data_IF_025617028315
#
_entry.id   IF_025617028315
#
_cell.length_a   1.000
_cell.length_b   1.000
_cell.length_c   1.000
_cell.angle_alpha   90.00
_cell.angle_beta   90.00
_cell.angle_gamma   90.00
#
_symmetry.space_group_name_H-M   'P 1'
#
loop_
_entity.id
_entity.type
_entity.pdbx_description
1 polymer ?
#
# COMPACT_ATOMS: atom_id res chain seq x y z
N UNK A 1 -27.56 1.30 12.38
CA UNK A 1 -27.10 1.68 11.24
C UNK A 1 -25.58 1.36 10.20
N UNK A 2 -25.10 0.19 10.32
CA UNK A 2 -23.98 -0.22 8.99
C UNK A 2 -24.28 0.66 7.62
N UNK A 3 -23.93 1.99 7.61
CA UNK A 3 -23.80 2.41 6.04
C UNK A 3 -23.62 1.27 5.17
N UNK A 4 -23.74 0.60 4.52
CA UNK A 4 -23.18 -0.06 3.33
C UNK A 4 -22.68 0.98 2.49
N UNK A 5 -20.89 0.02 2.72
CA UNK A 5 -19.87 1.33 2.13
C UNK A 5 -20.19 1.01 0.89
N UNK A 6 -20.72 1.43 -0.10
CA UNK A 6 -20.53 1.45 -1.47
C UNK A 6 -19.17 0.84 -2.38
N UNK A 7 -19.19 -0.51 -2.86
CA UNK A 7 -18.19 -0.99 -2.96
C UNK A 7 -17.59 0.27 -4.61
N UNK A 8 -15.68 -0.12 -4.98
CA UNK A 8 -15.70 0.43 -6.00
C UNK A 8 -16.71 -0.12 -7.24
N UNK A 9 -17.26 0.26 -8.34
CA UNK A 9 -17.26 -0.07 -9.90
C UNK A 9 -16.35 0.07 -10.90
N UNK A 10 -14.96 0.40 -10.80
CA UNK A 10 -14.30 0.35 -11.40
C UNK A 10 -14.11 -0.95 -11.56
N UNK A 11 -13.85 -1.41 -13.23
CA UNK A 11 -13.84 -2.52 -14.02
C UNK A 11 -12.32 -3.34 -13.37
N UNK A 12 -11.23 -2.78 -13.20
CA UNK A 12 -10.00 -3.50 -12.69
C UNK A 12 -10.59 -3.74 -11.37
N UNK A 13 -11.37 -2.97 -10.48
CA UNK A 13 -11.59 -3.57 -9.03
C UNK A 13 -12.94 -4.92 -9.05
N UNK A 14 -13.54 -4.77 -10.19
CA UNK A 14 -14.33 -6.01 -10.25
C UNK A 14 -13.68 -7.28 -10.66
N UNK A 15 -12.29 -7.06 -11.89
CA UNK A 15 -11.61 -8.36 -11.88
C UNK A 15 -11.01 -8.73 -10.79
N UNK A 16 -10.53 -7.78 -9.99
CA UNK A 16 -9.54 -8.34 -9.11
C UNK A 16 -10.38 -9.31 -8.39
N UNK A 17 -11.45 -8.78 -7.53
CA UNK A 17 -12.79 -9.39 -6.90
C UNK A 17 -13.18 -11.10 -7.92
N UNK A 18 -13.40 -10.69 -9.21
CA UNK A 18 -13.60 -12.00 -9.74
C UNK A 18 -12.57 -13.37 -9.65
N UNK A 19 -11.39 -12.64 -9.63
CA UNK A 19 -10.30 -13.68 -9.63
C UNK A 19 -9.66 -14.18 -8.39
N UNK A 20 -10.25 -13.64 -7.50
CA UNK A 20 -10.10 -13.97 -5.98
C UNK A 20 -11.19 -15.06 -5.63
N UNK A 21 -12.63 -14.24 -5.93
CA UNK A 21 -13.63 -15.49 -6.56
C UNK A 21 -13.89 -16.87 -6.31
N UNK A 22 -13.03 -16.77 -7.65
CA UNK A 22 -13.04 -17.45 -8.91
C UNK A 22 -11.80 -18.54 -8.93
N UNK A 23 -10.81 -18.60 -8.18
CA UNK A 23 -9.60 -18.90 -8.36
C UNK A 23 -8.72 -19.02 -9.51
N UNK A 24 -9.52 -18.67 -11.09
CA UNK A 24 -8.77 -18.96 -12.12
C UNK A 24 -7.81 -17.90 -12.42
N UNK A 25 -7.12 -18.77 -13.20
CA UNK A 25 -5.50 -17.60 -13.35
C UNK A 25 -5.91 -16.17 -14.39
N UNK A 26 -4.74 -15.89 -13.51
CA UNK A 26 -5.05 -14.29 -14.32
C UNK A 26 -4.03 -14.41 -15.73
N UNK A 27 -4.77 -13.46 -17.02
CA UNK A 27 -4.22 -13.03 -17.92
C UNK A 27 -3.07 -12.01 -18.00
N UNK A 28 -2.06 -12.27 -18.71
CA UNK A 28 -1.18 -11.18 -18.54
C UNK A 28 -1.47 -9.54 -18.83
N UNK A 29 -2.96 -9.38 -19.57
CA UNK A 29 -3.48 -8.44 -19.72
C UNK A 29 -3.92 -8.09 -18.44
N UNK A 30 -5.03 -8.54 -17.74
CA UNK A 30 -5.67 -8.21 -16.72
C UNK A 30 -4.14 -8.14 -15.37
N UNK A 31 -3.06 -8.70 -15.31
CA UNK A 31 -2.26 -8.27 -14.41
C UNK A 31 -2.10 -7.01 -14.90
N UNK A 32 -1.67 -6.34 -15.79
CA UNK A 32 -1.19 -5.11 -16.46
C UNK A 32 -2.45 -4.06 -16.28
N UNK A 33 -3.48 -4.36 -16.46
CA UNK A 33 -4.69 -3.78 -16.02
C UNK A 33 -4.69 -3.43 -14.10
N UNK A 34 -4.68 -4.46 -13.52
CA UNK A 34 -4.23 -4.53 -11.91
C UNK A 34 -3.14 -3.26 -11.19
N UNK A 35 -2.10 -3.67 -12.13
CA UNK A 35 -0.95 -2.91 -11.47
C UNK A 35 -1.18 -1.29 -11.78
N UNK A 36 -1.44 -1.13 -13.16
CA UNK A 36 -1.87 0.21 -14.02
C UNK A 36 -2.91 0.63 -12.89
N UNK A 37 -4.15 0.09 -12.22
CA UNK A 37 -4.98 0.77 -11.27
C UNK A 37 -4.67 0.75 -9.83
N UNK A 38 -3.50 0.01 -9.29
CA UNK A 38 -3.16 0.02 -8.34
C UNK A 38 -2.07 1.42 -8.60
N UNK A 39 -1.33 1.23 -9.46
CA UNK A 39 -0.51 2.43 -9.48
C UNK A 39 -1.00 4.02 -9.67
N UNK A 40 -2.09 3.90 -10.28
CA UNK A 40 -3.13 5.67 -10.20
C UNK A 40 -3.82 5.67 -9.11
N UNK A 41 -4.09 4.60 -8.16
CA UNK A 41 -5.20 4.56 -7.18
C UNK A 41 -4.97 5.83 -6.29
N UNK A 42 -5.73 6.89 -5.85
CA UNK A 42 -5.66 7.01 -4.78
C UNK A 42 -5.16 6.71 -2.98
N UNK A 43 -4.83 7.29 -2.34
CA UNK A 43 -3.96 6.76 -1.31
C UNK A 43 -5.31 6.92 -0.38
N UNK A 44 -5.82 5.87 0.55
CA UNK A 44 -7.34 6.14 1.46
C UNK A 44 -7.17 7.87 2.27
N UNK A 45 -8.45 7.92 1.55
CA UNK A 45 -8.94 9.76 2.07
C UNK A 45 -9.16 9.72 3.16
N UNK A 46 -9.45 8.97 4.09
CA UNK A 46 -10.14 8.89 5.16
C UNK A 46 -9.16 9.53 6.52
N UNK A 47 -9.47 10.31 7.24
CA UNK A 47 -8.86 10.58 8.50
C UNK A 47 -9.48 9.40 9.51
N UNK A 48 -8.10 8.88 9.82
CA UNK A 48 -7.67 7.88 10.53
C UNK A 48 -7.19 8.18 12.33
N UNK A 49 -7.89 7.99 13.18
CA UNK A 49 -7.00 8.06 14.60
C UNK A 49 -5.85 7.36 14.32
N UNK A 50 -5.03 8.38 14.59
CA UNK A 50 -3.63 8.43 15.51
C UNK A 50 -3.24 7.53 16.44
N UNK A 51 -2.15 6.56 16.44
CA UNK A 51 -1.67 6.05 18.18
C UNK A 51 -1.02 6.78 18.94
N UNK A 52 -1.30 6.26 20.26
CA UNK A 52 -1.08 7.34 21.52
C UNK A 52 0.52 7.83 21.13
N UNK A 53 0.79 6.91 20.69
CA UNK A 53 2.91 7.04 20.66
C UNK A 53 3.26 8.12 19.52
N UNK A 54 2.38 8.34 18.85
CA UNK A 54 2.41 9.06 17.69
C UNK A 54 2.06 10.43 17.89
N UNK A 55 0.90 11.00 18.64
CA UNK A 55 0.03 11.92 19.53
C UNK A 55 1.72 13.02 19.35
N UNK A 56 1.47 14.57 19.26
CA UNK A 56 2.21 15.25 19.62
C UNK A 56 3.56 15.19 19.09
N UNK A 57 4.06 14.22 18.43
CA UNK A 57 5.19 14.28 17.22
C UNK A 57 4.88 15.50 16.40
N UNK A 58 6.40 16.07 16.17
CA UNK A 58 6.27 17.33 14.90
C UNK A 58 7.13 16.43 13.89
N UNK A 59 6.44 16.70 12.80
CA UNK A 59 6.65 16.45 11.33
C UNK A 59 6.42 17.44 9.98
N UNK A 60 7.45 17.60 9.50
CA UNK A 60 7.25 18.77 8.09
C UNK A 60 6.46 19.86 9.19
N UNK A 61 7.19 20.98 10.27
CA UNK A 61 6.59 21.87 11.14
C UNK A 61 5.03 21.24 11.35
N UNK A 62 4.77 20.44 11.43
CA UNK A 62 3.27 20.19 11.89
C UNK A 62 3.42 19.18 13.14
N UNK A 63 2.38 19.07 13.84
CA UNK A 63 2.17 18.54 15.09
C UNK A 63 0.85 17.49 14.86
N UNK A 64 1.05 16.28 14.85
CA UNK A 64 0.29 15.26 14.50
C UNK A 64 -0.67 15.34 15.33
N UNK A 65 -1.63 15.52 15.02
CA UNK A 65 -3.21 14.93 16.02
C UNK A 65 -3.77 13.86 15.96
N UNK A 66 -4.61 14.34 16.70
CA UNK A 66 -5.61 12.52 17.12
C UNK A 66 -6.40 12.19 16.46
N UNK A 67 -6.60 13.03 14.48
CA UNK A 67 -7.46 12.48 13.92
C UNK A 67 -6.65 13.16 12.60
N UNK A 68 -5.98 12.16 11.59
CA UNK A 68 -5.34 13.02 10.68
C UNK A 68 -5.52 12.14 9.10
N UNK A 69 -4.88 12.70 8.32
CA UNK A 69 -5.28 11.64 7.02
C UNK A 69 -4.28 10.64 6.98
N UNK A 70 -4.78 9.34 6.61
CA UNK A 70 -3.98 8.67 6.49
C UNK A 70 -2.97 8.19 6.02
N UNK A 71 -2.36 8.81 5.27
CA UNK A 71 -1.28 9.18 4.30
C UNK A 71 -0.64 9.75 5.22
N UNK A 72 -0.96 10.94 5.54
CA UNK A 72 0.07 11.56 6.69
C UNK A 72 0.47 10.54 7.39
N UNK A 73 -0.37 10.17 8.74
CA UNK A 73 -0.14 9.03 9.39
C UNK A 73 0.66 7.96 9.11
N UNK A 74 0.71 7.60 8.39
CA UNK A 74 1.20 6.42 7.14
C UNK A 74 2.74 6.64 7.32
N UNK A 75 2.83 8.68 6.60
CA UNK A 75 4.06 8.86 6.06
C UNK A 75 5.15 8.80 7.87
N UNK A 76 4.30 9.40 8.48
CA UNK A 76 4.98 9.85 9.67
C UNK A 76 5.39 8.46 10.37
N UNK A 77 4.63 7.53 10.36
CA UNK A 77 4.95 6.16 11.17
C UNK A 77 6.55 5.74 10.23
N UNK A 78 5.99 5.56 9.01
CA UNK A 78 7.50 5.28 8.17
C UNK A 78 8.90 5.72 8.26
N UNK A 79 8.92 7.47 8.77
CA UNK A 79 9.90 8.19 8.66
C UNK A 79 10.09 7.54 10.27
N UNK A 80 9.53 8.59 11.52
CA UNK A 80 10.08 8.65 12.56
C UNK A 80 9.70 7.47 13.72
N UNK A 81 8.94 6.46 13.46
CA UNK A 81 8.87 4.93 14.47
C UNK A 81 9.84 4.28 14.04
N UNK A 82 9.51 3.91 12.42
CA UNK A 82 10.19 2.85 11.57
C UNK A 82 11.28 2.87 11.00
N UNK A 83 11.80 4.42 10.87
CA UNK A 83 13.00 4.79 9.90
C UNK A 83 13.15 4.19 8.54
N UNK A 84 12.11 3.94 7.90
CA UNK A 84 12.27 3.07 6.78
C UNK A 84 12.58 3.82 5.67
N UNK A 85 11.86 5.32 5.64
CA UNK A 85 12.15 6.22 4.86
C UNK A 85 13.10 7.71 5.49
N UNK A 86 13.71 8.73 4.61
CA UNK A 86 14.55 9.26 5.09
C UNK A 86 14.08 10.68 5.73
N UNK A 87 14.50 10.83 6.81
CA UNK A 87 13.75 12.19 7.62
C UNK A 87 13.38 13.43 6.64
N UNK A 88 12.19 13.88 6.12
CA UNK A 88 12.27 15.23 5.12
C UNK A 88 11.62 14.81 4.22
N UNK A 89 11.40 13.06 4.03
CA UNK A 89 10.36 12.59 2.79
C UNK A 89 8.78 13.28 3.34
N UNK A 90 8.69 13.94 1.71
CA UNK A 90 7.07 14.59 1.93
C UNK A 90 5.26 13.83 1.62
N UNK A 91 4.79 13.74 1.26
CA UNK A 91 3.38 12.84 1.13
C UNK A 91 3.76 12.67 -0.18
N UNK A 92 3.87 13.37 -0.91
CA UNK A 92 4.24 13.10 -2.52
C UNK A 92 5.45 12.30 -3.00
N UNK A 93 6.18 12.83 -2.27
CA UNK A 93 7.67 11.87 -2.06
C UNK A 93 6.99 10.11 -2.34
N UNK A 94 7.29 10.35 -0.73
CA UNK A 94 5.96 8.70 -0.34
C UNK A 94 5.48 7.87 -1.56
N UNK A 95 4.32 8.69 -1.55
CA UNK A 95 3.24 7.77 -2.49
C UNK A 95 3.76 8.15 -3.74
N UNK A 96 4.65 8.83 -4.16
CA UNK A 96 5.64 8.68 -5.87
C UNK A 96 6.43 6.94 -5.73
N UNK A 97 7.32 7.32 -4.60
CA UNK A 97 7.71 5.55 -4.38
C UNK A 97 6.78 4.48 -3.96
N UNK A 98 5.48 4.51 -3.82
CA UNK A 98 4.58 3.27 -3.50
C UNK A 98 4.50 3.28 -5.39
N UNK A 99 3.99 4.49 -5.47
CA UNK A 99 3.52 4.32 -7.51
C UNK A 99 4.47 3.56 -8.10
N UNK A 100 5.97 4.03 -8.06
CA UNK A 100 6.68 3.50 -8.50
C UNK A 100 6.89 1.99 -8.46
N UNK A 101 6.83 1.51 -7.25
CA UNK A 101 7.57 0.27 -6.82
C UNK A 101 6.14 -0.53 -7.40
N UNK A 102 4.95 -0.09 -7.85
CA UNK A 102 4.03 -0.83 -8.25
C UNK A 102 4.53 -1.52 -10.12
N UNK A 103 5.23 -0.45 -10.54
CA UNK A 103 5.01 -0.21 -12.01
C UNK A 103 7.01 -0.93 -12.50
N UNK A 104 7.65 -1.57 -11.59
CA UNK A 104 8.87 -2.05 -11.57
C UNK A 104 8.08 -3.56 -12.42
N UNK A 105 8.64 -3.78 -13.23
CA UNK A 105 8.40 -5.10 -14.13
C UNK A 105 8.75 -6.57 -13.27
N UNK A 106 9.59 -6.11 -12.36
CA UNK A 106 10.13 -7.55 -10.71
C UNK A 106 9.07 -7.19 -10.28
N UNK A 107 8.39 -6.02 -10.28
CA UNK A 107 6.87 -6.31 -8.94
C UNK A 107 6.09 -7.80 -9.04
N UNK A 108 5.91 -8.21 -7.88
CA UNK A 108 5.74 -9.68 -7.53
C UNK A 108 3.99 -9.28 -7.19
N UNK A 109 3.07 -9.37 -7.83
CA UNK A 109 1.33 -9.18 -7.45
C UNK A 109 1.24 -10.09 -6.48
N UNK A 110 0.60 -9.92 -5.59
CA UNK A 110 -0.16 -11.02 -4.60
C UNK A 110 -2.03 -10.28 -4.33
N UNK A 111 -2.80 -11.14 -4.93
CA UNK A 111 -4.29 -11.50 -4.88
C UNK A 111 -5.13 -12.26 -3.42
N UNK A 112 -5.50 -11.70 -2.92
CA UNK A 112 -6.06 -12.26 -1.83
C UNK A 112 -7.36 -11.71 -0.60
N UNK A 113 -7.81 -12.37 0.04
CA UNK A 113 -9.00 -12.09 0.67
C UNK A 113 -8.47 -11.72 2.27
N UNK A 114 -9.01 -10.31 2.64
CA UNK A 114 -8.58 -10.40 4.40
C UNK A 114 -9.56 -9.85 4.97
N UNK A 115 -10.13 -10.32 5.97
CA UNK A 115 -10.89 -9.43 6.85
C UNK A 115 -12.70 -8.90 6.26
N UNK A 116 -12.76 -10.27 4.82
CA UNK A 116 -14.19 -9.63 4.29
C UNK A 116 -13.92 -8.73 3.02
N UNK A 117 -12.17 -8.48 2.77
CA UNK A 117 -12.37 -7.08 1.67
C UNK A 117 -11.38 -8.21 1.00
N UNK A 118 -11.31 -7.42 -0.25
CA UNK A 118 -10.59 -8.23 -1.26
C UNK A 118 -9.18 -7.21 -1.48
N UNK A 119 -8.30 -7.73 -1.49
CA UNK A 119 -7.17 -7.55 -1.49
C UNK A 119 -6.48 -7.33 -2.63
N UNK A 120 -5.65 -6.34 -3.45
CA UNK A 120 -4.48 -6.57 -4.59
C UNK A 120 -3.05 -6.39 -3.36
N UNK A 121 -1.61 -6.76 -3.75
CA UNK A 121 -0.61 -5.61 -3.06
C UNK A 121 0.54 -6.48 -3.63
N UNK A 122 1.65 -5.40 -3.71
CA UNK A 122 2.74 -5.51 -5.05
C UNK A 122 3.95 -5.26 -3.68
N UNK A 123 5.20 -6.54 -4.26
CA UNK A 123 6.10 -6.46 -3.58
C UNK A 123 7.11 -6.78 -4.31
N UNK A 124 8.14 -5.34 -4.39
CA UNK A 124 9.22 -5.09 -5.43
C UNK A 124 10.84 -4.89 -4.08
N UNK A 125 11.61 -4.73 -4.97
CA UNK A 125 12.65 -4.78 -4.62
C UNK A 125 12.84 -3.05 -3.78
N UNK A 126 13.16 -2.97 -2.99
CA UNK A 126 13.49 -0.85 -2.40
C UNK A 126 13.94 -0.53 -2.85
N UNK A 127 15.20 -1.29 -3.43
CA UNK A 127 16.70 0.01 -3.85
C UNK A 127 15.98 -0.01 -5.40
N UNK A 128 15.33 -0.63 -5.99
CA UNK A 128 14.80 0.32 -7.64
C UNK A 128 13.44 1.39 -7.56
N UNK A 129 13.27 0.92 -6.37
CA UNK A 129 11.72 1.62 -5.90
C UNK A 129 11.99 3.02 -5.31
N UNK A 130 12.54 3.27 -4.03
CA UNK A 130 12.75 4.28 -3.36
C UNK A 130 14.31 4.88 -3.67
N UNK A 131 14.67 5.86 -3.87
CA UNK A 131 15.28 6.85 -4.11
C UNK A 131 16.71 6.45 -3.27
N UNK A 132 17.72 6.81 -3.42
CA UNK A 132 18.95 6.84 -2.81
C UNK A 132 18.98 7.45 -1.26
N UNK A 133 18.45 9.03 -1.72
CA UNK A 133 18.12 10.06 -0.65
C UNK A 133 16.48 9.80 -0.12
N UNK A 134 15.87 9.34 -0.17
CA UNK A 134 13.71 8.94 0.37
C UNK A 134 14.71 7.40 1.11
N UNK A 135 15.68 6.66 0.93
CA UNK A 135 15.91 5.63 2.15
C UNK A 135 16.10 6.12 3.46
N UNK A 136 15.57 5.83 4.29
CA UNK A 136 15.57 5.80 5.91
C UNK A 136 16.99 5.12 6.50
N UNK A 137 17.40 5.20 7.92
CA UNK A 137 18.42 4.36 8.35
C UNK A 137 17.98 3.15 8.48
N UNK A 138 16.89 2.89 8.85
CA UNK A 138 16.42 0.95 8.72
C UNK A 138 15.47 0.53 7.41
N UNK A 139 16.32 1.33 6.24
CA UNK A 139 15.36 0.83 5.32
C UNK A 139 15.65 -0.92 4.85
N UNK A 140 14.61 -1.70 4.61
CA UNK A 140 14.38 -2.83 4.27
C UNK A 140 14.27 -2.90 2.81
N UNK A 141 14.91 -4.47 2.66
CA UNK A 141 15.49 -4.46 0.96
C UNK A 141 13.77 -4.96 0.15
N UNK A 142 12.79 -5.14 0.44
CA UNK A 142 11.19 -5.11 0.26
C UNK A 142 10.54 -3.86 0.80
N UNK A 143 9.67 -3.53 -0.41
CA UNK A 143 8.71 -2.77 -0.43
C UNK A 143 7.27 -3.83 -0.97
N UNK A 144 6.65 -3.31 0.30
CA UNK A 144 5.07 -4.34 0.01
C UNK A 144 4.46 -2.67 -0.13
N UNK A 145 3.34 -2.63 -1.27
CA UNK A 145 2.50 -2.22 -1.02
C UNK A 145 0.64 -2.51 -1.46
N UNK A 146 0.06 -2.00 -0.57
CA UNK A 146 -1.85 -2.78 -0.02
C UNK A 146 -2.45 -1.96 -1.04
N UNK A 147 -2.91 -2.85 -1.82
CA UNK A 147 -4.36 -2.13 -2.41
C UNK A 147 -5.50 -2.74 -2.13
N UNK A 148 -7.15 -1.89 -1.72
CA UNK A 148 -8.27 -2.20 -1.52
C UNK A 148 -8.98 -2.50 -2.80
N UNK A 149 -9.58 -3.59 -3.64
CA UNK A 149 -10.13 -3.70 -4.60
C UNK A 149 -11.96 -3.15 -3.83
N UNK A 150 -11.87 -3.32 -3.14
CA UNK A 150 -13.62 -2.77 -2.60
C UNK A 150 -13.16 -1.08 -2.71
N UNK A 151 -12.48 -0.58 -1.96
CA UNK A 151 -12.39 0.93 -2.24
C UNK A 151 -11.94 1.57 -3.03
N UNK A 152 -11.09 0.74 -4.05
CA UNK A 152 -10.24 1.48 -5.42
C UNK A 152 -9.33 2.69 -4.80
N UNK A 153 -8.18 2.36 -3.74
CA UNK A 153 -7.30 2.69 -2.93
C UNK A 153 -6.38 2.23 -2.08
N UNK A 154 -5.00 2.53 -2.31
CA UNK A 154 -3.97 2.37 -1.28
C UNK A 154 -4.11 2.64 -0.12
N UNK A 155 -3.78 1.21 0.63
CA UNK A 155 -4.62 1.26 2.20
C UNK A 155 -3.22 1.55 2.75
N UNK A 156 -2.14 0.82 2.71
CA UNK A 156 -0.73 1.09 3.19
C UNK A 156 0.64 1.06 1.87
N UNK A 157 1.84 1.32 2.57
CA UNK A 157 2.76 0.79 1.94
C UNK A 157 4.18 1.28 3.10
N UNK A 158 4.98 -0.17 3.14
CA UNK A 158 6.05 -0.28 3.92
C UNK A 158 6.80 -0.78 3.53
N UNK A 159 8.35 -0.79 4.26
CA UNK A 159 9.77 -1.87 3.70
C UNK A 159 9.27 -3.02 4.48
N UNK A 160 9.66 -3.68 4.51
CA UNK A 160 9.91 -6.01 4.52
C UNK A 160 11.52 -6.16 4.70
N UNK A 161 11.65 -6.85 5.66
CA UNK A 161 12.81 -7.93 5.53
C UNK A 161 12.97 -9.13 4.44
N UNK A 162 11.32 -9.67 3.93
CA UNK A 162 11.25 -10.59 3.25
C UNK A 162 10.18 -10.73 3.07
N UNK A 163 9.10 -11.82 2.07
CA UNK A 163 8.02 -11.95 1.56
C UNK A 163 7.18 -12.31 3.15
N UNK A 164 8.23 -13.44 3.66
CA UNK A 164 7.34 -14.00 4.85
C UNK A 164 7.29 -13.35 5.61
N UNK A 165 7.62 -11.87 6.43
CA UNK A 165 7.64 -10.79 7.11
C UNK A 165 6.48 -10.39 6.89
N UNK A 166 5.46 -10.19 6.14
CA UNK A 166 4.35 -9.89 5.53
C UNK A 166 2.74 -11.18 6.28
N UNK A 167 2.29 -10.44 7.24
CA UNK A 167 1.01 -11.43 7.35
C UNK A 167 0.17 -11.72 6.52
N UNK A 168 0.11 -12.81 5.79
CA UNK A 168 -0.50 -12.81 4.12
C UNK A 168 -1.00 -14.31 4.55
N UNK A 169 -2.75 -14.23 4.46
CA UNK A 169 -3.74 -15.66 4.57
C UNK A 169 -3.12 -16.29 3.11
N UNK A 170 -2.99 -18.16 3.97
CA UNK A 170 -2.48 -19.15 3.45
C UNK A 170 -2.84 -19.11 1.70
N UNK A 171 -4.10 -18.90 1.37
CA UNK A 171 -5.19 -18.46 0.22
C UNK A 171 -4.17 -17.74 -0.87
N UNK A 172 -3.52 -16.75 -0.73
CA UNK A 172 -2.62 -15.88 -1.33
C UNK A 172 -2.44 -16.57 -2.63
N UNK A 173 -2.52 -15.92 -3.95
CA UNK A 173 -2.42 -16.40 -5.02
C UNK A 173 -1.17 -15.26 -5.51
N UNK A 174 -0.01 -15.16 -5.71
CA UNK A 174 0.85 -14.59 -6.63
C UNK A 174 1.00 -14.91 -7.86
N UNK A 175 0.76 -13.84 -8.67
CA UNK A 175 0.78 -13.48 -10.19
C UNK A 175 2.15 -13.17 -10.72
N UNK A 176 2.41 -13.81 -11.73
CA UNK A 176 3.84 -13.94 -12.49
C UNK A 176 3.31 -13.22 -13.75
#
# INVERSE_FOLDING_TARGET
MRKERRRSGHPTDRLIRELIQTGRPAQQGEINLILERMATAPFDPRLVRVLTDELGLSYQNRIVQPHEEALYVHLVRRVLADEQWAFGVTQDQYLADLRRSIRIASARLALYQRRGGYIAATLTSTIHAVSAINRGLRSLPQLWVVFSADRGIIVTGYQVSAPGAVSIPKDTRWLQ
#
